data_IF_097267588889
#
_entry.id   IF_097267588889
#
_cell.length_a   1.000
_cell.length_b   1.000
_cell.length_c   1.000
_cell.angle_alpha   90.00
_cell.angle_beta   90.00
_cell.angle_gamma   90.00
#
_symmetry.space_group_name_H-M   'P 1'
#
loop_
_entity.id
_entity.type
_entity.pdbx_description
1 polymer ?
#
# COMPACT_ATOMS: atom_id res chain seq x y z
N UNK A 1 21.86 0.86 6.77
CA UNK A 1 20.79 0.58 5.71
C UNK A 1 20.13 -0.96 5.85
N UNK A 2 19.28 -1.40 7.42
CA UNK A 2 19.26 -2.66 7.88
C UNK A 2 18.07 -3.20 7.04
N UNK A 3 18.11 -3.49 5.99
CA UNK A 3 16.70 -4.28 5.37
C UNK A 3 16.58 -5.64 4.73
N UNK A 4 16.35 -6.42 5.41
CA UNK A 4 16.32 -7.76 4.70
C UNK A 4 14.32 -7.91 4.49
N UNK A 5 14.23 -9.46 3.85
CA UNK A 5 13.07 -9.51 3.39
C UNK A 5 12.28 -9.99 4.60
N UNK A 6 11.01 -10.27 4.77
CA UNK A 6 10.17 -10.62 5.61
C UNK A 6 9.93 -9.37 6.71
N UNK A 7 10.42 -8.26 6.19
CA UNK A 7 9.71 -6.73 7.38
C UNK A 7 8.35 -6.49 6.72
N UNK A 8 7.21 -6.47 7.45
CA UNK A 8 6.04 -6.24 7.13
C UNK A 8 5.03 -5.35 8.07
N UNK A 9 4.03 -4.54 7.18
CA UNK A 9 3.17 -3.72 8.16
C UNK A 9 1.74 -4.51 7.31
N UNK A 10 0.92 -3.65 8.76
CA UNK A 10 -0.24 -4.26 8.32
C UNK A 10 -1.08 -2.51 8.74
N UNK A 11 -2.40 -2.30 7.88
CA UNK A 11 -2.90 -0.86 8.30
C UNK A 11 -4.41 -1.58 7.96
N UNK A 12 -4.96 -0.94 9.40
CA UNK A 12 -6.57 -0.94 9.24
C UNK A 12 -7.64 0.26 8.80
N UNK A 13 -8.37 0.50 7.80
CA UNK A 13 -8.91 1.49 7.63
C UNK A 13 -10.21 1.29 7.24
N UNK A 14 -11.09 2.34 7.69
CA UNK A 14 -12.72 2.19 7.24
C UNK A 14 -13.12 3.02 6.10
N UNK A 15 -13.36 2.61 4.78
CA UNK A 15 -13.71 2.80 3.86
C UNK A 15 -14.44 3.90 3.99
N UNK A 16 -13.91 5.31 3.82
CA UNK A 16 -15.01 7.09 3.84
C UNK A 16 -15.38 7.24 2.69
N UNK A 17 -16.01 8.13 2.33
CA UNK A 17 -16.63 8.76 0.95
C UNK A 17 -15.27 9.48 0.11
N UNK A 18 -14.35 10.05 1.24
CA UNK A 18 -13.18 10.56 0.36
C UNK A 18 -12.17 9.17 -0.33
N UNK A 19 -12.91 7.83 -0.06
CA UNK A 19 -11.59 7.48 -0.34
C UNK A 19 -12.59 6.67 -1.52
N UNK A 20 -13.44 7.36 -2.24
CA UNK A 20 -14.58 6.41 -3.45
C UNK A 20 -14.19 7.06 -4.66
N UNK A 21 -14.31 5.82 -5.95
CA UNK A 21 -14.01 6.55 -7.41
C UNK A 21 -14.51 7.62 -7.22
N UNK A 22 -15.39 7.92 -7.14
CA UNK A 22 -16.67 9.30 -7.40
C UNK A 22 -15.52 10.28 -6.87
N UNK A 23 -14.91 10.46 -5.69
CA UNK A 23 -14.18 11.28 -4.99
C UNK A 23 -12.80 11.08 -5.51
N UNK A 24 -12.41 10.60 -6.07
CA UNK A 24 -10.98 9.91 -6.27
C UNK A 24 -11.23 10.03 -8.20
N UNK A 25 -12.21 10.43 -8.52
CA UNK A 25 -12.52 10.92 -10.25
C UNK A 25 -11.99 9.48 -11.12
N UNK A 26 -11.72 8.39 -10.48
CA UNK A 26 -11.21 7.22 -11.33
C UNK A 26 -13.07 6.76 -11.77
N UNK A 27 -14.07 7.17 -11.43
CA UNK A 27 -15.02 6.31 -11.67
C UNK A 27 -16.36 6.59 -11.20
N UNK A 28 -17.69 6.49 -11.59
CA UNK A 28 -18.89 7.15 -11.04
C UNK A 28 -19.54 6.05 -9.78
N UNK A 29 -18.87 5.16 -9.17
CA UNK A 29 -19.72 4.27 -8.31
C UNK A 29 -19.38 4.67 -6.66
N UNK A 30 -19.67 4.49 -5.91
CA UNK A 30 -19.16 4.92 -4.24
C UNK A 30 -18.59 3.93 -3.66
N UNK A 31 -17.49 2.84 -4.11
CA UNK A 31 -17.17 2.30 -3.89
C UNK A 31 -14.95 2.27 -3.72
N UNK A 32 -14.58 1.30 -2.89
CA UNK A 32 -13.27 2.19 -2.64
C UNK A 32 -12.58 2.11 -4.18
N UNK A 33 -11.69 3.18 -4.40
CA UNK A 33 -11.28 3.68 -5.76
C UNK A 33 -9.74 2.97 -5.52
N UNK A 34 -9.61 1.95 -7.01
CA UNK A 34 -8.65 1.53 -7.61
C UNK A 34 -7.18 2.35 -6.57
N UNK A 35 -6.82 3.61 -7.58
CA UNK A 35 -5.98 4.35 -7.12
C UNK A 35 -5.50 4.46 -5.60
N UNK A 36 -6.83 4.55 -4.63
CA UNK A 36 -6.89 4.79 -3.34
C UNK A 36 -6.23 3.26 -2.69
N UNK A 37 -7.04 2.40 -3.00
CA UNK A 37 -6.46 1.21 -2.50
C UNK A 37 -4.63 0.84 -3.42
N UNK A 38 -4.78 1.07 -4.07
CA UNK A 38 -2.59 1.50 -4.66
C UNK A 38 -1.92 2.46 -3.19
N UNK A 39 -2.82 3.40 -2.92
CA UNK A 39 -2.07 3.82 -2.51
C UNK A 39 -1.99 3.50 -0.78
N UNK A 40 -3.01 2.97 -0.41
CA UNK A 40 -2.70 2.59 0.60
C UNK A 40 -1.90 1.29 0.56
N UNK A 41 -1.51 0.21 -0.17
CA UNK A 41 -0.45 -0.46 -0.20
C UNK A 41 0.79 0.25 0.28
N UNK A 42 0.94 1.61 -0.98
CA UNK A 42 2.04 2.03 -0.90
C UNK A 42 2.26 2.77 0.87
N UNK A 43 1.43 2.97 1.17
CA UNK A 43 1.77 3.13 2.93
C UNK A 43 2.09 2.44 3.19
N UNK A 44 1.68 1.11 3.09
CA UNK A 44 1.46 0.02 4.17
C UNK A 44 3.31 -0.47 3.75
N UNK A 45 3.44 -0.57 2.85
CA UNK A 45 5.13 -0.70 2.37
C UNK A 45 5.89 0.37 2.78
N UNK A 46 5.75 1.50 2.91
CA UNK A 46 6.80 2.76 3.39
C UNK A 46 6.59 2.30 5.05
N UNK A 47 5.36 2.08 5.46
CA UNK A 47 5.73 1.85 6.97
C UNK A 47 6.66 0.43 7.47
N UNK A 48 6.53 -0.57 6.68
CA UNK A 48 7.08 -1.59 7.07
C UNK A 48 8.58 -1.51 7.13
N UNK A 49 9.18 -0.85 6.07
CA UNK A 49 10.72 -0.30 6.02
C UNK A 49 10.74 1.20 6.77
N UNK A 50 9.89 1.93 7.10
CA UNK A 50 10.18 3.16 7.70
C UNK A 50 11.36 2.92 9.15
N UNK A 51 10.59 2.71 9.88
CA UNK A 51 11.73 2.60 11.44
C UNK A 51 12.93 1.47 11.15
N UNK A 52 13.71 1.36 9.87
CA UNK A 52 14.46 0.54 9.94
C UNK A 52 15.37 1.21 8.90
N UNK A 53 15.55 2.52 8.45
CA UNK A 53 15.55 3.50 7.40
C UNK A 53 16.70 4.74 8.19
N UNK A 54 17.60 5.29 8.20
CA UNK A 54 18.29 6.42 8.42
C UNK A 54 17.71 7.65 8.07
N UNK A 55 17.55 8.22 9.26
CA UNK A 55 17.04 9.64 9.54
C UNK A 55 17.05 10.34 7.99
N UNK A 56 18.32 10.57 7.72
CA UNK A 56 18.43 11.42 6.01
C UNK A 56 17.97 10.28 4.90
N UNK A 57 17.79 9.29 5.19
CA UNK A 57 17.20 8.44 3.89
C UNK A 57 15.50 8.35 3.68
N UNK A 58 15.29 8.15 2.64
CA UNK A 58 13.49 7.74 2.43
C UNK A 58 13.19 6.61 1.74
N UNK A 59 11.70 6.88 1.28
CA UNK A 59 11.76 5.64 -0.38
C UNK A 59 11.05 6.37 -1.01
N UNK A 60 11.20 6.48 -2.50
CA UNK A 60 9.69 6.37 -3.08
C UNK A 60 9.16 5.16 -3.96
N UNK A 61 8.14 5.85 -4.61
CA UNK A 61 7.74 4.50 -5.03
C UNK A 61 7.94 4.21 -6.89
N UNK A 62 8.25 3.05 -7.22
CA UNK A 62 8.76 3.45 -8.85
C UNK A 62 8.21 2.71 -9.88
N UNK A 63 7.33 1.39 -9.22
CA UNK A 63 6.73 0.67 -9.90
C UNK A 63 5.48 0.12 -9.08
N UNK A 64 4.43 -0.79 -10.28
CA UNK A 64 3.58 -1.62 -9.13
C UNK A 64 2.35 -2.24 -9.90
N UNK A 65 2.15 -3.17 -9.59
CA UNK A 65 0.90 -4.12 -10.07
C UNK A 65 0.06 -4.80 -9.04
N UNK A 66 -1.47 -4.36 -9.82
CA UNK A 66 -2.40 -4.22 -8.72
C UNK A 66 -3.94 -5.22 -9.47
N UNK A 67 -3.85 -5.91 -8.52
CA UNK A 67 -5.80 -6.39 -9.26
C UNK A 67 -6.59 -6.41 -8.22
N UNK A 68 -7.68 -5.44 -8.60
CA UNK A 68 -8.55 -5.26 -7.58
C UNK A 68 -9.68 -6.15 -7.79
N UNK A 69 -10.01 -6.96 -6.91
CA UNK A 69 -11.27 -8.03 -6.67
C UNK A 69 -12.56 -8.03 -6.57
N UNK A 70 -12.71 -7.28 -5.67
CA UNK A 70 -14.16 -7.10 -4.79
C UNK A 70 -13.64 -5.91 -4.34
N UNK A 71 -14.95 -4.73 -4.19
CA UNK A 71 -15.70 -3.87 -4.32
C UNK A 71 -16.01 -3.83 -2.57
N UNK A 72 -15.48 -2.75 -2.68
CA UNK A 72 -15.86 -2.18 -0.87
C UNK A 72 -16.37 -1.02 -0.23
N UNK A 73 -17.64 -0.88 -0.16
CA UNK A 73 -18.66 -0.24 0.15
C UNK A 73 -17.89 1.10 1.31
N UNK A 74 -18.52 2.31 1.01
CA UNK A 74 -18.29 3.04 2.74
C UNK A 74 -18.66 2.63 3.97
N UNK A 75 -17.84 2.64 4.66
CA UNK A 75 -17.86 2.12 5.87
C UNK A 75 -17.54 0.48 6.05
N UNK A 76 -17.41 -0.25 4.97
CA UNK A 76 -16.47 -1.70 5.13
C UNK A 76 -15.35 -1.51 5.67
N UNK A 77 -14.56 -1.83 6.69
CA UNK A 77 -13.38 -2.21 7.21
C UNK A 77 -12.45 -3.04 6.39
N UNK A 78 -11.19 -2.26 6.15
CA UNK A 78 -10.06 -2.87 5.60
C UNK A 78 -8.82 -3.21 5.71
N UNK A 79 -8.34 -4.47 5.94
CA UNK A 79 -6.82 -4.65 6.38
C UNK A 79 -5.40 -4.91 5.10
N UNK A 80 -4.77 -3.34 5.26
CA UNK A 80 -3.74 -3.67 3.98
C UNK A 80 -2.89 -4.38 4.61
N UNK A 81 -1.78 -5.04 4.03
CA UNK A 81 -0.86 -5.91 4.57
C UNK A 81 0.30 -5.74 3.34
N UNK A 82 1.30 -5.32 3.02
CA UNK A 82 2.78 -5.49 2.59
C UNK A 82 3.71 -6.13 3.28
N UNK A 83 4.67 -6.69 2.52
CA UNK A 83 5.62 -7.12 3.48
C UNK A 83 6.97 -7.56 1.95
N UNK A 84 8.03 -6.84 2.46
CA UNK A 84 9.31 -6.51 1.99
C UNK A 84 9.55 -8.41 1.46
N UNK A 85 9.89 -8.70 -0.09
CA UNK A 85 10.02 -9.61 -0.15
C UNK A 85 11.69 -9.83 -0.88
N UNK A 86 12.27 -8.52 -1.26
CA UNK A 86 13.33 -8.84 -1.89
C UNK A 86 14.38 -7.11 -1.88
N UNK A 87 15.03 -7.62 -1.83
CA UNK A 87 15.97 -6.23 -1.53
C UNK A 87 17.36 -6.34 -2.46
N UNK A 88 17.65 -5.81 -3.48
CA UNK A 88 18.40 -5.75 -4.34
C UNK A 88 19.35 -4.15 -4.42
N UNK A 89 20.24 -3.57 -3.59
CA UNK A 89 20.78 -2.93 -3.46
C UNK A 89 19.69 -1.73 -2.79
N UNK A 90 19.53 -0.47 -3.64
CA UNK A 90 18.36 0.64 -3.16
C UNK A 90 17.07 -0.01 -3.44
N UNK A 91 16.44 -0.88 -4.56
CA UNK A 91 15.59 -0.56 -5.12
C UNK A 91 14.72 -2.53 -4.19
N UNK A 92 13.39 -1.86 -3.74
CA UNK A 92 12.83 -3.15 -2.95
C UNK A 92 11.81 -3.38 -3.13
N UNK A 93 11.39 -4.79 -3.72
CA UNK A 93 10.21 -5.39 -3.96
C UNK A 93 9.39 -5.50 -3.12
N UNK A 94 7.84 -5.71 -2.63
CA UNK A 94 6.82 -5.84 -1.81
C UNK A 94 6.01 -6.68 -2.97
N UNK A 95 5.21 -7.59 -1.86
CA UNK A 95 4.32 -8.15 -2.06
C UNK A 95 3.09 -7.68 -1.07
N UNK A 96 1.53 -7.06 -1.40
CA UNK A 96 0.81 -7.06 -0.55
C UNK A 96 -1.02 -7.47 -1.13
N UNK A 97 -1.42 -7.64 0.06
CA UNK A 97 -2.42 -8.21 0.12
C UNK A 97 -3.65 -7.09 0.50
N UNK A 98 -5.04 -6.79 0.47
CA UNK A 98 -5.73 -6.17 1.11
C UNK A 98 -7.26 -7.11 1.27
N UNK A 99 -7.44 -7.05 2.28
CA UNK A 99 -8.81 -8.34 2.85
C UNK A 99 -9.92 -7.15 3.93
N UNK A 100 -10.91 -7.63 3.24
CA UNK A 100 -11.96 -7.33 4.04
C UNK A 100 -12.05 -8.23 5.90
N UNK A 101 -11.82 -6.76 6.76
CA UNK A 101 -11.84 -7.91 7.90
C UNK A 101 -13.10 -8.62 7.97
N UNK A 102 -13.37 -9.53 8.84
CA UNK A 102 -13.81 -10.78 9.08
C UNK A 102 -14.55 -10.22 10.79
N UNK A 103 -15.75 -9.75 10.74
CA UNK A 103 -16.42 -9.18 11.59
C UNK A 103 -17.77 -10.10 12.08
N UNK A 104 -17.84 -10.76 13.25
CA UNK A 104 -19.29 -11.18 13.60
C UNK A 104 -19.28 -12.73 13.60
N UNK A 105 -20.11 -13.26 14.07
CA UNK A 105 -20.56 -14.71 13.79
C UNK A 105 -21.05 -14.88 12.00
N UNK A 106 -20.56 -15.92 11.28
CA UNK A 106 -20.91 -15.85 9.78
C UNK A 106 -19.94 -15.45 8.91
N UNK A 107 -18.64 -14.69 9.52
CA UNK A 107 -17.58 -14.25 8.97
C UNK A 107 -17.21 -15.26 7.65
N UNK A 108 -17.06 -14.84 6.52
CA UNK A 108 -16.92 -15.49 5.20
C UNK A 108 -14.93 -16.18 5.41
N UNK A 109 -15.29 -16.95 4.71
CA UNK A 109 -13.89 -17.54 4.71
C UNK A 109 -12.77 -16.52 4.14
N UNK A 110 -11.21 -16.56 4.57
CA UNK A 110 -10.17 -15.80 4.38
C UNK A 110 -10.13 -15.46 2.97
N UNK A 111 -9.89 -16.32 1.73
CA UNK A 111 -10.22 -16.60 0.45
C UNK A 111 -11.60 -15.59 0.04
N UNK A 112 -12.61 -15.60 0.32
CA UNK A 112 -13.02 -14.44 -0.11
C UNK A 112 -13.62 -13.57 0.08
N UNK A 113 -12.44 -13.01 1.00
CA UNK A 113 -12.49 -11.74 2.09
C UNK A 113 -11.29 -10.80 1.18
N UNK A 114 -10.71 -11.49 0.27
CA UNK A 114 -9.54 -10.69 -0.41
C UNK A 114 -10.23 -9.50 -1.37
N UNK A 115 -9.85 -8.60 -1.42
CA UNK A 115 -10.23 -7.30 -2.14
C UNK A 115 -9.36 -6.94 -3.40
N UNK A 116 -8.55 -7.11 -3.22
CA UNK A 116 -6.85 -6.98 -4.43
C UNK A 116 -5.81 -7.19 -3.66
N UNK A 117 -4.85 -7.17 -4.50
CA UNK A 117 -3.35 -7.84 -4.01
C UNK A 117 -2.29 -7.50 -5.41
N UNK A 118 -1.27 -7.28 -5.13
CA UNK A 118 -0.28 -7.12 -6.25
C UNK A 118 1.32 -6.88 -5.59
N UNK A 119 2.06 -6.18 -6.28
CA UNK A 119 3.49 -5.87 -5.86
C UNK A 119 3.79 -4.67 -5.89
N UNK A 120 4.41 -4.17 -5.33
CA UNK A 120 5.17 -2.72 -5.68
C UNK A 120 6.40 -2.50 -5.62
N UNK A 121 6.97 -1.90 -5.98
CA UNK A 121 9.01 -1.88 -6.17
C UNK A 121 9.18 -0.41 -5.31
N UNK A 122 9.61 -0.20 -4.57
CA UNK A 122 10.51 1.46 -4.34
C UNK A 122 11.93 1.51 -4.32
N UNK A 123 12.64 2.60 -3.93
CA UNK A 123 13.73 3.09 -4.19
C UNK A 123 14.30 4.01 -2.73
N UNK A 124 14.98 3.29 -2.07
CA UNK A 124 15.93 4.34 -1.65
C UNK A 124 16.55 5.33 -1.74
N UNK A 125 15.90 6.25 -1.26
CA UNK A 125 16.99 7.79 -1.51
C UNK A 125 17.33 8.75 -0.43
N UNK A 126 18.43 9.23 -0.60
CA UNK A 126 18.72 10.38 0.34
C UNK A 126 17.81 11.35 0.10
N UNK A 127 17.13 11.86 0.88
CA UNK A 127 15.85 12.86 0.93
C UNK A 127 16.43 14.05 0.65
N UNK A 128 17.70 14.77 0.89
CA UNK A 128 17.98 16.36 0.82
C UNK A 128 18.14 15.78 -0.51
N UNK A 129 19.14 15.13 -0.83
CA UNK A 129 19.54 15.16 -2.49
C UNK A 129 18.79 14.68 -3.10
N UNK A 130 17.93 13.56 -3.11
CA UNK A 130 16.52 13.85 -4.23
C UNK A 130 15.85 14.73 -3.98
N UNK A 131 15.71 16.13 -3.13
CA UNK A 131 14.84 17.00 -3.38
C UNK A 131 15.65 18.19 -4.16
N UNK A 132 17.23 18.06 -4.16
CA UNK A 132 18.21 19.01 -4.31
C UNK A 132 17.75 18.88 -6.08
N UNK A 133 18.01 17.78 -6.88
CA UNK A 133 17.52 17.09 -8.11
C UNK A 133 16.83 17.84 -8.97
N UNK A 134 14.96 17.98 -7.86
CA UNK A 134 13.69 18.28 -8.37
C UNK A 134 14.12 20.04 -8.55
N UNK A 135 14.85 20.39 -7.49
CA UNK A 135 14.82 21.98 -7.54
C UNK A 135 15.69 22.43 -9.00
N UNK A 136 16.23 21.90 -10.08
CA UNK A 136 16.97 22.01 -11.05
C UNK A 136 16.17 21.61 -12.48
N UNK A 137 15.29 22.48 -13.18
CA UNK A 137 14.86 21.86 -14.56
C UNK A 137 15.28 21.25 -15.82
#
# INVERSE_FOLDING_TARGET
MELAPGLLAELRVVVSEADTAIAAGSGDVPVLATPRLLALAEAASAAAIGPHLATELTSVGTAASLEHRRASPVGAEIVVEAELTEVAGRRLVFSFIVRHSPSGPGAEAEEDLVVGAGTLERVVVDREKFLARLARP
#
